data_IF_732121039754
#
_entry.id   IF_732121039754
#
_cell.length_a   1.000
_cell.length_b   1.000
_cell.length_c   1.000
_cell.angle_alpha   90.00
_cell.angle_beta   90.00
_cell.angle_gamma   90.00
#
_symmetry.space_group_name_H-M   'P 1'
#
loop_
_entity.id
_entity.type
_entity.pdbx_description
1 polymer ?
#
# COMPACT_ATOMS: atom_id res chain seq x y z
N UNK A 1 10.88 96.37 9.62
CA UNK A 1 11.20 95.28 8.74
C UNK A 1 10.94 93.93 9.30
N UNK A 2 9.49 93.81 9.68
CA UNK A 2 9.69 92.37 10.69
C UNK A 2 8.79 91.49 10.07
N UNK A 3 7.74 92.18 9.12
CA UNK A 3 6.82 91.05 8.20
C UNK A 3 7.69 89.99 6.89
N UNK A 4 9.06 90.84 7.00
CA UNK A 4 9.42 89.88 5.53
C UNK A 4 10.61 88.75 6.50
N UNK A 5 10.95 88.87 7.49
CA UNK A 5 11.65 88.15 8.53
C UNK A 5 10.86 86.61 8.87
N UNK A 6 9.24 87.16 9.37
CA UNK A 6 8.42 86.42 9.71
C UNK A 6 7.96 85.17 8.38
N UNK A 7 7.69 86.06 7.07
CA UNK A 7 7.70 85.42 6.03
C UNK A 7 8.92 84.03 5.05
N UNK A 8 10.10 84.44 5.69
CA UNK A 8 11.39 84.00 5.26
C UNK A 8 10.73 82.50 6.93
N UNK A 9 11.04 83.03 7.93
CA UNK A 9 10.71 81.97 8.72
C UNK A 9 9.98 80.53 8.45
N UNK A 10 8.33 81.45 8.21
CA UNK A 10 7.47 79.98 7.70
C UNK A 10 7.95 79.35 6.50
N UNK A 11 8.79 80.03 5.82
CA UNK A 11 8.94 79.08 4.18
C UNK A 11 10.07 77.67 4.64
N UNK A 12 11.12 78.17 5.33
CA UNK A 12 11.83 77.24 5.87
C UNK A 12 11.05 76.16 6.72
N UNK A 13 10.22 76.86 7.47
CA UNK A 13 9.41 75.59 8.15
C UNK A 13 9.08 74.54 7.42
N UNK A 14 8.27 75.36 6.31
CA UNK A 14 7.43 74.09 5.78
C UNK A 14 8.25 73.24 4.78
N UNK A 15 9.34 74.12 4.54
CA UNK A 15 10.70 72.71 3.87
C UNK A 15 10.92 71.49 4.93
N UNK A 16 11.01 71.92 5.94
CA UNK A 16 11.41 70.69 6.77
C UNK A 16 10.62 70.03 7.22
N UNK A 17 9.05 70.60 7.41
CA UNK A 17 8.08 69.69 7.21
C UNK A 17 7.92 68.81 6.14
N UNK A 18 8.15 69.17 5.00
CA UNK A 18 8.03 68.13 3.45
C UNK A 18 9.28 67.39 3.60
N UNK A 19 10.38 67.64 4.24
CA UNK A 19 11.91 66.68 4.32
C UNK A 19 11.12 65.90 5.51
N UNK A 20 10.23 65.67 6.42
CA UNK A 20 10.34 65.46 7.48
C UNK A 20 9.12 64.17 6.40
N UNK A 21 8.39 64.49 6.30
CA UNK A 21 6.97 63.85 6.12
C UNK A 21 7.63 62.71 4.84
N UNK A 22 8.42 63.06 3.95
CA UNK A 22 8.97 62.47 2.80
C UNK A 22 10.10 61.38 3.43
N UNK A 23 10.62 61.29 4.15
CA UNK A 23 11.39 60.49 4.87
C UNK A 23 10.90 59.45 5.67
N UNK A 24 9.73 60.41 6.65
CA UNK A 24 9.34 59.26 7.19
C UNK A 24 8.29 57.96 6.04
N UNK A 25 7.62 59.01 5.06
CA UNK A 25 7.12 57.97 3.69
C UNK A 25 7.66 57.27 3.50
N UNK A 26 9.03 57.42 3.24
CA UNK A 26 9.99 56.44 2.61
C UNK A 26 10.48 55.36 3.28
N UNK A 27 10.69 55.91 4.61
CA UNK A 27 10.92 54.48 5.83
C UNK A 27 9.63 53.44 6.09
N UNK A 28 8.55 53.65 5.85
CA UNK A 28 7.52 53.18 5.96
C UNK A 28 7.03 52.76 4.55
N UNK A 29 6.89 52.70 3.65
CA UNK A 29 7.06 52.47 1.93
C UNK A 29 8.31 51.13 2.00
N UNK A 30 9.40 51.44 2.12
CA UNK A 30 10.67 50.77 2.43
C UNK A 30 10.12 49.09 3.08
N UNK A 31 9.43 49.30 4.54
CA UNK A 31 9.02 48.39 5.07
C UNK A 31 7.90 47.52 4.70
N UNK A 32 7.23 48.63 4.53
CA UNK A 32 5.75 47.83 3.50
C UNK A 32 6.13 46.67 2.04
N UNK A 33 6.78 47.33 1.61
CA UNK A 33 7.55 46.88 0.11
C UNK A 33 8.51 45.18 0.93
N UNK A 34 9.36 45.22 1.88
CA UNK A 34 10.39 44.14 2.29
C UNK A 34 9.21 43.23 3.00
N UNK A 35 8.20 43.20 3.56
CA UNK A 35 6.78 42.49 3.69
C UNK A 35 6.24 41.92 2.96
N UNK A 36 5.80 42.60 2.00
CA UNK A 36 4.77 41.94 0.93
C UNK A 36 5.84 40.79 0.07
N UNK A 37 7.32 41.40 -0.22
CA UNK A 37 8.29 40.34 -1.26
C UNK A 37 8.66 39.00 -0.23
N UNK A 38 8.50 38.91 0.74
CA UNK A 38 8.85 37.79 1.53
C UNK A 38 7.61 36.60 1.53
N UNK A 39 6.51 37.36 1.40
CA UNK A 39 4.41 36.87 1.50
C UNK A 39 4.99 36.23 -0.27
N UNK A 40 5.31 36.95 -0.99
CA UNK A 40 4.98 36.32 -2.84
C UNK A 40 6.29 35.53 -2.90
N UNK A 41 7.54 35.52 -2.44
CA UNK A 41 8.57 34.64 -2.31
C UNK A 41 8.17 33.15 -1.85
N UNK A 42 7.56 32.97 -0.54
CA UNK A 42 6.71 31.99 0.13
C UNK A 42 5.91 31.23 -0.61
N UNK A 43 4.89 31.88 -0.97
CA UNK A 43 3.90 31.45 -2.23
C UNK A 43 4.52 30.74 -3.25
N UNK A 44 5.61 31.25 -4.02
CA UNK A 44 6.19 30.68 -5.14
C UNK A 44 6.77 29.36 -4.76
N UNK A 45 7.35 29.82 -3.75
CA UNK A 45 8.76 28.41 -2.91
C UNK A 45 7.63 27.74 -2.99
N UNK A 46 6.20 27.49 -1.92
CA UNK A 46 5.25 26.40 -1.84
C UNK A 46 4.71 25.99 -3.11
N UNK A 47 4.85 26.66 -4.41
CA UNK A 47 4.03 26.50 -5.46
C UNK A 47 4.74 25.55 -6.22
N UNK A 48 6.29 26.23 -6.15
CA UNK A 48 7.30 24.89 -6.96
C UNK A 48 7.37 23.77 -6.48
N UNK A 49 7.46 23.35 -5.06
CA UNK A 49 7.53 22.80 -4.41
C UNK A 49 6.44 21.03 -4.15
N UNK A 50 5.27 22.11 -4.73
CA UNK A 50 3.78 21.18 -5.35
C UNK A 50 4.30 20.58 -6.42
N UNK A 51 5.19 21.29 -7.59
CA UNK A 51 5.24 20.88 -8.75
C UNK A 51 6.03 20.10 -9.03
N UNK A 52 7.12 20.15 -8.30
CA UNK A 52 8.10 19.29 -8.04
C UNK A 52 7.73 17.75 -7.56
N UNK A 53 7.19 17.67 -6.59
CA UNK A 53 6.34 16.68 -5.94
C UNK A 53 5.37 16.02 -7.16
N UNK A 54 4.71 16.64 -7.64
CA UNK A 54 3.83 16.19 -8.47
C UNK A 54 4.42 15.52 -9.65
N UNK A 55 5.49 16.13 -10.59
CA UNK A 55 6.66 15.47 -11.40
C UNK A 55 7.33 14.34 -10.93
N UNK A 56 7.89 14.55 -9.57
CA UNK A 56 8.47 12.97 -8.52
C UNK A 56 7.51 11.58 -8.69
N UNK A 57 6.69 12.31 -8.29
CA UNK A 57 4.98 11.27 -8.20
C UNK A 57 5.06 10.36 -8.95
N UNK A 58 4.94 11.33 -10.25
CA UNK A 58 4.33 10.55 -11.35
C UNK A 58 5.35 9.95 -11.91
N UNK A 59 6.84 10.36 -12.00
CA UNK A 59 8.27 9.78 -12.63
C UNK A 59 8.60 8.55 -12.00
N UNK A 60 8.94 8.91 -10.81
CA UNK A 60 9.19 7.45 -10.52
C UNK A 60 8.25 6.49 -9.30
N UNK A 61 7.21 7.09 -8.50
CA UNK A 61 6.35 6.41 -7.92
C UNK A 61 5.57 5.49 -8.84
N UNK A 62 4.72 6.12 -9.72
CA UNK A 62 3.51 5.75 -10.32
C UNK A 62 4.06 4.57 -11.28
N UNK A 63 5.32 4.46 -11.99
CA UNK A 63 5.70 2.86 -12.49
C UNK A 63 5.59 2.03 -12.07
N UNK A 64 6.00 2.03 -10.70
CA UNK A 64 6.31 1.12 -9.79
C UNK A 64 5.26 0.52 -9.24
N UNK A 65 3.75 1.12 -9.28
CA UNK A 65 2.27 1.06 -9.24
C UNK A 65 2.09 -0.37 -9.92
N UNK A 66 2.37 -0.36 -11.15
CA UNK A 66 2.27 -1.28 -12.26
C UNK A 66 2.65 -2.23 -12.43
N UNK A 67 2.30 -2.93 -11.26
CA UNK A 67 3.39 -4.37 -11.28
C UNK A 67 2.83 -4.88 -10.33
N UNK A 68 1.30 -4.99 -10.33
CA UNK A 68 0.03 -5.75 -9.76
C UNK A 68 0.20 -6.86 -10.64
N UNK A 69 1.48 -8.00 -10.59
CA UNK A 69 0.69 -9.18 -11.46
C UNK A 69 -0.49 -9.89 -11.58
N UNK A 70 -1.10 -9.44 -13.26
CA UNK A 70 -2.36 -9.38 -13.33
C UNK A 70 -2.16 -11.15 -13.61
N UNK A 71 -3.19 -11.93 -12.17
CA UNK A 71 -3.09 -12.85 -12.09
C UNK A 71 -4.22 -13.23 -12.79
N UNK A 72 -3.95 -13.41 -14.23
CA UNK A 72 -5.04 -13.77 -15.45
C UNK A 72 -5.76 -14.64 -14.34
N UNK A 73 -7.46 -14.29 -14.04
CA UNK A 73 -8.04 -15.16 -13.25
C UNK A 73 -7.90 -16.54 -13.87
N UNK A 74 -7.30 -17.48 -13.36
CA UNK A 74 -7.11 -18.91 -13.79
C UNK A 74 -8.37 -19.29 -14.28
N UNK A 75 -9.18 -19.60 -14.97
CA UNK A 75 -10.39 -20.00 -16.01
C UNK A 75 -11.29 -20.54 -14.75
N UNK A 76 -12.37 -19.74 -14.20
CA UNK A 76 -12.73 -20.34 -13.18
C UNK A 76 -13.10 -21.51 -12.61
N UNK A 77 -12.74 -21.98 -12.07
CA UNK A 77 -12.67 -23.59 -12.26
C UNK A 77 -14.49 -23.91 -12.25
N UNK A 78 -14.57 -24.80 -12.96
CA UNK A 78 -16.14 -25.10 -13.13
C UNK A 78 -16.80 -25.00 -11.26
N UNK A 79 -17.93 -24.45 -11.74
CA UNK A 79 -18.39 -24.17 -10.27
C UNK A 79 -18.82 -25.43 -9.19
N UNK A 80 -19.08 -26.49 -9.71
CA UNK A 80 -19.17 -28.14 -8.80
C UNK A 80 -17.88 -28.07 -8.49
N UNK A 81 -16.47 -28.18 -9.19
CA UNK A 81 -15.21 -28.46 -8.75
C UNK A 81 -15.30 -27.75 -7.20
N UNK A 82 -15.43 -26.41 -7.62
CA UNK A 82 -14.74 -25.72 -6.53
C UNK A 82 -15.70 -26.22 -5.64
N UNK A 83 -16.65 -26.65 -5.40
CA UNK A 83 -18.14 -26.58 -4.32
C UNK A 83 -17.25 -27.98 -3.56
N UNK A 84 -16.75 -29.47 -4.30
CA UNK A 84 -16.17 -30.48 -4.14
C UNK A 84 -14.81 -30.07 -3.30
N UNK A 85 -14.58 -29.22 -3.94
CA UNK A 85 -12.88 -28.62 -3.15
C UNK A 85 -12.93 -28.44 -1.66
N UNK A 86 -14.67 -27.23 -1.60
CA UNK A 86 -14.79 -26.05 -0.73
C UNK A 86 -15.62 -27.50 0.26
N UNK A 87 -16.05 -28.37 -0.05
CA UNK A 87 -16.16 -29.39 0.74
C UNK A 87 -15.12 -30.47 1.56
N UNK A 88 -14.09 -30.77 0.73
CA UNK A 88 -12.86 -31.11 1.01
C UNK A 88 -12.21 -30.98 1.92
N UNK A 89 -12.04 -29.46 1.65
CA UNK A 89 -11.17 -28.49 2.58
C UNK A 89 -11.84 -28.84 3.96
N UNK A 90 -12.95 -28.08 4.00
CA UNK A 90 -14.30 -27.93 5.42
C UNK A 90 -13.75 -29.23 6.03
N UNK A 91 -13.82 -30.73 5.61
CA UNK A 91 -13.56 -32.15 5.84
C UNK A 91 -12.35 -31.73 6.69
N UNK A 92 -11.17 -31.61 5.89
CA UNK A 92 -9.91 -31.58 6.57
C UNK A 92 -9.42 -30.93 7.68
N UNK A 93 -10.13 -29.28 7.54
CA UNK A 93 -10.32 -28.13 8.82
C UNK A 93 -11.00 -29.51 10.32
N UNK A 94 -12.21 -29.51 9.92
CA UNK A 94 -12.77 -30.10 10.66
C UNK A 94 -12.55 -31.54 11.36
N UNK A 95 -11.67 -32.42 11.08
CA UNK A 95 -11.05 -33.53 11.28
C UNK A 95 -9.44 -33.32 11.63
N UNK A 96 -9.03 -32.24 11.86
CA UNK A 96 -7.93 -31.95 12.05
C UNK A 96 -7.88 -30.88 13.27
N UNK A 97 -8.92 -29.93 13.44
CA UNK A 97 -9.53 -29.72 14.63
C UNK A 97 -9.88 -30.40 15.77
N UNK A 98 -10.27 -31.61 15.57
CA UNK A 98 -11.20 -32.38 16.41
C UNK A 98 -9.40 -33.52 16.73
N UNK A 99 -8.80 -33.57 15.98
CA UNK A 99 -7.21 -34.78 16.19
C UNK A 99 -6.71 -34.14 17.26
N UNK A 100 -6.67 -32.18 17.04
CA UNK A 100 -5.86 -31.47 18.23
C UNK A 100 -6.57 -31.46 18.86
N UNK A 101 -7.91 -31.39 19.47
CA UNK A 101 -8.54 -31.00 20.49
C UNK A 101 -8.24 -32.50 21.50
N UNK A 102 -8.76 -34.08 20.86
CA UNK A 102 -8.21 -34.92 21.52
C UNK A 102 -7.04 -35.57 21.66
N UNK A 103 -6.22 -34.53 20.74
CA UNK A 103 -4.38 -34.52 21.73
C UNK A 103 -4.40 -33.83 22.57
N UNK A 104 -4.47 -33.12 23.01
CA UNK A 104 -5.04 -31.94 24.17
C UNK A 104 -4.96 -32.60 25.32
N UNK A 105 -6.35 -33.45 24.87
CA UNK A 105 -7.44 -34.06 25.79
C UNK A 105 -6.48 -35.28 26.28
N UNK A 106 -5.72 -35.54 25.91
CA UNK A 106 -4.90 -37.22 26.22
C UNK A 106 -5.16 -38.00 25.48
N UNK A 107 -6.82 -38.46 25.21
CA UNK A 107 -7.35 -39.26 24.42
C UNK A 107 -6.16 -39.37 22.49
N UNK A 108 -5.07 -40.36 22.83
CA UNK A 108 -4.21 -40.72 22.01
C UNK A 108 -5.22 -41.11 20.67
N UNK A 109 -5.72 -42.47 20.94
CA UNK A 109 -6.49 -43.16 20.34
C UNK A 109 -7.65 -43.10 19.14
N UNK A 110 -8.47 -41.82 19.60
CA UNK A 110 -8.89 -40.75 18.99
C UNK A 110 -8.27 -39.98 18.12
N UNK A 111 -7.59 -39.07 18.87
CA UNK A 111 -6.63 -38.15 18.22
C UNK A 111 -5.71 -38.81 16.87
N UNK A 112 -4.99 -40.12 16.94
CA UNK A 112 -4.80 -40.96 15.81
C UNK A 112 -5.66 -41.16 14.79
N UNK A 113 -6.66 -41.35 15.19
CA UNK A 113 -7.89 -41.57 13.92
C UNK A 113 -8.40 -40.61 13.57
N UNK A 114 -8.57 -39.50 14.00
CA UNK A 114 -8.38 -37.73 12.87
C UNK A 114 -7.69 -37.96 12.16
N UNK A 115 -6.30 -38.04 12.65
CA UNK A 115 -5.65 -37.33 11.73
C UNK A 115 -5.51 -38.94 10.49
N UNK A 116 -5.42 -39.76 10.66
CA UNK A 116 -5.93 -40.80 9.75
C UNK A 116 -7.01 -40.52 8.60
N UNK A 117 -8.05 -40.03 9.00
CA UNK A 117 -9.16 -39.22 8.35
C UNK A 117 -8.60 -38.20 7.88
N UNK A 118 -7.86 -37.27 7.91
CA UNK A 118 -7.22 -36.13 7.59
C UNK A 118 -6.12 -36.73 6.23
N UNK A 119 -5.25 -37.24 6.58
CA UNK A 119 -4.53 -38.33 5.59
C UNK A 119 -4.97 -39.07 4.60
N UNK A 120 -6.36 -39.32 4.70
CA UNK A 120 -7.65 -40.10 3.64
C UNK A 120 -7.96 -38.94 2.39
N UNK A 121 -7.70 -38.13 2.90
CA UNK A 121 -8.68 -36.82 1.81
C UNK A 121 -7.22 -36.22 1.05
N UNK A 122 -6.06 -35.63 2.36
CA UNK A 122 -5.01 -34.97 2.07
C UNK A 122 -3.86 -35.63 2.21
N UNK A 123 -2.99 -36.48 1.51
CA UNK A 123 -1.80 -37.56 1.66
C UNK A 123 -0.71 -36.81 2.00
N UNK A 124 -0.75 -35.81 1.54
CA UNK A 124 0.01 -34.68 1.73
C UNK A 124 0.34 -34.03 3.09
N UNK A 125 -0.70 -33.70 3.73
CA UNK A 125 -1.10 -32.91 4.71
C UNK A 125 0.24 -33.11 5.65
N UNK A 126 0.85 -31.89 6.25
CA UNK A 126 1.93 -32.13 6.97
C UNK A 126 1.71 -32.11 8.69
N UNK A 127 0.63 -31.40 8.81
CA UNK A 127 0.23 -30.93 10.54
C UNK A 127 -0.50 -32.46 11.36
N UNK A 128 -1.17 -33.08 10.11
CA UNK A 128 -1.81 -34.43 10.25
C UNK A 128 -0.08 -35.45 10.46
N UNK A 129 0.38 -35.56 9.84
CA UNK A 129 1.65 -35.83 9.99
C UNK A 129 2.34 -36.26 11.12
N UNK A 130 2.58 -34.48 11.22
CA UNK A 130 3.50 -34.34 12.39
C UNK A 130 2.76 -34.50 13.58
N UNK A 131 1.34 -34.58 13.82
CA UNK A 131 0.09 -35.13 14.91
C UNK A 131 0.08 -36.20 15.34
N UNK A 132 1.01 -37.69 14.27
CA UNK A 132 0.62 -38.80 14.13
C UNK A 132 2.44 -39.16 14.60
N UNK A 133 3.05 -38.17 14.30
CA UNK A 133 4.39 -38.45 14.86
C UNK A 133 4.68 -38.49 16.10
N UNK A 134 4.09 -37.23 16.69
CA UNK A 134 4.22 -37.14 17.69
C UNK A 134 3.26 -37.70 18.85
N UNK A 135 2.29 -38.22 18.65
CA UNK A 135 1.79 -39.34 19.18
C UNK A 135 1.92 -40.60 18.80
N UNK A 136 3.79 -41.03 18.52
CA UNK A 136 4.23 -42.23 18.06
C UNK A 136 3.54 -42.94 17.42
N UNK A 137 2.53 -42.47 16.54
CA UNK A 137 1.45 -43.63 15.68
C UNK A 137 2.34 -43.35 14.15
N UNK A 138 2.31 -44.61 13.57
CA UNK A 138 2.48 -44.88 11.88
C UNK A 138 1.85 -44.41 11.07
N UNK A 139 2.39 -43.30 10.19
CA UNK A 139 1.89 -42.50 9.22
C UNK A 139 1.75 -43.76 8.17
N UNK A 140 0.83 -43.47 7.52
CA UNK A 140 0.45 -44.54 6.58
C UNK A 140 1.13 -44.44 5.32
N UNK A 141 2.15 -44.63 4.84
CA UNK A 141 2.82 -44.47 3.69
C UNK A 141 2.56 -44.88 2.59
N UNK A 142 0.69 -44.82 1.98
CA UNK A 142 0.55 -44.91 0.97
C UNK A 142 0.46 -43.27 0.19
N UNK A 143 1.45 -43.61 -1.34
CA UNK A 143 0.87 -42.76 -2.39
C UNK A 143 1.53 -41.63 -1.85
N UNK A 144 3.24 -41.20 -1.93
CA UNK A 144 3.93 -40.66 -1.78
C UNK A 144 4.36 -40.07 -3.81
N UNK A 145 3.92 -41.25 -4.54
CA UNK A 145 4.09 -40.87 -5.85
C UNK A 145 2.81 -40.88 -6.98
N UNK A 146 1.61 -40.95 -6.60
CA UNK A 146 0.46 -40.54 -7.37
C UNK A 146 -0.38 -39.25 -6.92
N UNK A 147 -0.19 -37.95 -6.46
CA UNK A 147 -0.16 -37.37 -7.32
C UNK A 147 -0.61 -37.45 -8.92
N UNK A 148 -1.31 -37.34 -9.50
CA UNK A 148 -1.58 -36.79 -10.81
C UNK A 148 -0.96 -34.91 -10.81
N UNK A 149 0.02 -34.92 -11.08
CA UNK A 149 0.56 -33.69 -11.78
C UNK A 149 -0.58 -33.08 -12.40
N UNK A 150 -1.24 -31.91 -12.03
CA UNK A 150 -2.41 -31.44 -12.80
C UNK A 150 -1.71 -31.19 -14.36
N UNK A 151 -2.66 -32.18 -15.23
CA UNK A 151 -1.63 -32.23 -16.63
C UNK A 151 -1.70 -30.81 -16.89
N UNK A 152 -0.39 -30.41 -17.07
CA UNK A 152 -0.41 -29.12 -17.54
C UNK A 152 -1.94 -28.95 -18.89
N UNK A 153 -2.57 -28.04 -18.39
CA UNK A 153 -3.69 -28.01 -19.83
C UNK A 153 -2.96 -28.08 -20.80
N UNK A 154 -3.30 -28.65 -22.42
CA UNK A 154 -2.25 -28.07 -23.44
C UNK A 154 -2.51 -27.23 -23.74
N UNK A 155 -1.98 -26.47 -23.94
CA UNK A 155 -1.31 -25.07 -24.25
C UNK A 155 -2.07 -25.50 -26.05
N UNK A 156 -3.13 -25.04 -26.21
CA UNK A 156 -3.62 -25.19 -27.64
C UNK A 156 -3.06 -24.06 -28.33
N UNK A 157 -2.25 -24.37 -29.38
CA UNK A 157 -1.78 -22.28 -29.71
C UNK A 157 -3.11 -21.65 -30.04
N UNK A 158 -2.93 -21.01 -29.37
CA UNK A 158 -3.74 -19.61 -30.13
C UNK A 158 -3.11 -19.16 -31.13
N UNK A 159 -3.75 -19.55 -32.55
CA UNK A 159 -4.04 -19.15 -33.70
C UNK A 159 -4.56 -17.51 -33.93
N UNK A 160 -3.32 -16.72 -33.61
CA UNK A 160 -4.07 -15.48 -33.88
C UNK A 160 -3.95 -15.26 -35.03
N UNK A 161 -4.52 -14.60 -36.18
CA UNK A 161 -4.72 -14.05 -37.18
C UNK A 161 -4.45 -13.13 -37.24
N UNK A 162 -2.86 -13.05 -37.79
CA UNK A 162 -2.04 -11.44 -38.00
C UNK A 162 -3.09 -10.96 -39.38
N UNK A 163 -3.94 -10.10 -38.96
CA UNK A 163 -4.75 -8.98 -39.58
C UNK A 163 -3.68 -8.18 -40.85
N UNK A 164 -3.00 -8.77 -42.30
CA UNK A 164 -2.20 -7.68 -42.59
C UNK A 164 -3.30 -6.88 -43.14
#
# INVERSE_FOLDING_TARGET
MDALGQRLGAFRASHRIADQVFKTMKEDVSTAIGESLAGIILVVLIGFGVVAAWDGYFSEIRPLARVVPTFTPTAIPDPERAKIEGRRTRQIIDYLGAANAFRAAGQREWAIDRYREVLAIDPGNLDARAGLRDLGAIVPTGSILNTPVPTPLPIEPTNTPTKR
#
